data_IF_053040738241
#
_entry.id   IF_053040738241
#
_cell.length_a   1.000
_cell.length_b   1.000
_cell.length_c   1.000
_cell.angle_alpha   90.00
_cell.angle_beta   90.00
_cell.angle_gamma   90.00
#
_symmetry.space_group_name_H-M   'P 1'
#
loop_
_entity.id
_entity.type
_entity.pdbx_description
1 polymer ?
#
# COMPACT_ATOMS: atom_id res chain seq x y z
N UNK A 1 7.20 -4.74 11.97
CA UNK A 1 5.95 -6.46 11.94
C UNK A 1 4.56 -6.06 10.88
N UNK A 2 3.99 -6.78 11.25
CA UNK A 2 2.77 -6.91 10.16
C UNK A 2 1.97 -5.72 9.62
N UNK A 3 1.88 -4.68 10.74
CA UNK A 3 1.68 -3.37 10.03
C UNK A 3 2.23 -2.25 9.45
N UNK A 4 3.66 -2.20 9.22
CA UNK A 4 4.55 -2.09 8.33
C UNK A 4 4.89 -2.14 7.20
N UNK A 5 4.32 -3.81 7.08
CA UNK A 5 4.72 -4.34 5.70
C UNK A 5 2.62 -3.80 5.26
N UNK A 6 2.18 -4.09 5.88
CA UNK A 6 0.71 -3.22 4.64
C UNK A 6 0.93 -1.61 4.55
N UNK A 7 1.48 -1.12 5.76
CA UNK A 7 1.83 0.19 5.10
C UNK A 7 2.26 0.52 3.42
N UNK A 8 3.72 -0.34 3.44
CA UNK A 8 4.58 -0.16 2.41
C UNK A 8 3.87 -0.81 1.11
N UNK A 9 3.06 -1.96 1.44
CA UNK A 9 2.48 -2.44 0.51
C UNK A 9 1.75 -1.70 -0.40
N UNK A 10 0.82 -0.92 0.54
CA UNK A 10 -0.20 -0.10 0.59
C UNK A 10 0.79 1.40 -1.04
N UNK A 11 1.46 1.83 0.02
CA UNK A 11 2.06 3.26 -0.45
C UNK A 11 2.81 2.47 -2.11
N UNK A 12 3.68 1.00 -2.57
CA UNK A 12 4.03 0.82 -3.29
C UNK A 12 2.97 0.36 -4.55
N UNK A 13 1.39 -0.27 -3.70
CA UNK A 13 0.65 -0.27 -4.93
C UNK A 13 0.24 0.98 -5.61
N UNK A 14 -0.42 2.09 -4.48
CA UNK A 14 -0.20 3.52 -5.59
C UNK A 14 0.55 3.98 -6.56
N UNK A 15 1.55 3.63 -6.14
CA UNK A 15 2.86 4.24 -6.48
C UNK A 15 3.43 3.54 -8.36
N UNK A 16 2.75 1.73 -8.41
CA UNK A 16 3.11 1.22 -9.49
C UNK A 16 1.60 1.15 -10.50
N UNK A 17 0.41 1.77 -9.31
CA UNK A 17 -0.62 2.16 -10.47
C UNK A 17 -0.30 3.43 -10.84
N UNK A 18 0.07 4.70 -10.30
CA UNK A 18 0.09 5.80 -11.51
C UNK A 18 1.13 5.57 -12.37
N UNK A 19 2.31 4.48 -12.57
CA UNK A 19 3.29 4.15 -13.30
C UNK A 19 2.49 3.30 -14.54
N UNK A 20 1.89 2.49 -13.71
CA UNK A 20 1.43 1.01 -14.90
C UNK A 20 0.27 0.40 -14.76
N UNK A 21 -0.50 1.54 -14.37
CA UNK A 21 -2.18 1.63 -15.41
C UNK A 21 -2.06 2.27 -16.69
N UNK A 22 -3.19 1.69 -17.45
CA UNK A 22 -3.09 1.89 -18.99
C UNK A 22 -2.60 3.39 -19.51
N UNK A 23 -3.52 4.48 -18.23
CA UNK A 23 -2.97 5.70 -18.86
C UNK A 23 -1.31 6.27 -18.32
N UNK A 24 -0.86 5.57 -16.45
CA UNK A 24 0.64 6.36 -16.42
C UNK A 24 1.48 5.43 -17.66
N UNK A 25 1.65 4.30 -18.29
CA UNK A 25 2.01 3.14 -18.86
C UNK A 25 1.76 4.78 -20.45
N UNK A 26 1.41 5.66 -20.71
CA UNK A 26 1.31 6.32 -22.19
C UNK A 26 3.17 7.28 -21.83
N UNK A 27 2.69 7.65 -20.76
CA UNK A 27 4.48 7.76 -20.14
C UNK A 27 5.36 7.74 -20.61
N UNK A 28 5.63 6.32 -20.85
CA UNK A 28 6.45 5.39 -21.00
C UNK A 28 6.15 4.76 -22.83
N UNK A 29 5.56 5.19 -23.06
CA UNK A 29 4.92 4.62 -24.81
C UNK A 29 5.85 4.92 -25.78
N UNK A 30 6.57 3.95 -26.28
CA UNK A 30 7.92 4.18 -27.14
C UNK A 30 7.58 4.69 -28.67
N UNK A 31 6.50 4.29 -29.31
CA UNK A 31 5.62 5.00 -30.14
C UNK A 31 5.21 6.69 -30.04
N UNK A 32 5.18 7.19 -28.92
CA UNK A 32 5.40 9.06 -28.37
C UNK A 32 6.49 9.54 -28.39
N UNK A 33 8.11 8.48 -28.12
CA UNK A 33 9.07 9.05 -27.91
C UNK A 33 9.62 10.06 -29.42
N UNK A 34 9.97 11.05 -29.47
CA UNK A 34 10.85 11.77 -30.57
C UNK A 34 12.16 11.27 -30.34
N UNK A 35 12.33 10.33 -31.80
CA UNK A 35 13.78 9.51 -31.27
C UNK A 35 14.92 10.58 -32.07
N UNK A 36 14.41 11.43 -33.39
CA UNK A 36 15.52 12.98 -34.14
C UNK A 36 16.12 13.65 -32.78
N UNK A 37 15.22 14.18 -31.84
CA UNK A 37 15.13 15.05 -30.63
C UNK A 37 16.38 14.31 -29.85
N UNK A 38 15.76 13.28 -29.32
CA UNK A 38 16.61 12.83 -28.45
C UNK A 38 18.04 12.45 -29.16
N UNK A 39 17.96 11.67 -29.77
CA UNK A 39 19.58 12.21 -31.08
C UNK A 39 20.33 13.18 -30.83
N UNK A 40 19.58 14.38 -31.22
CA UNK A 40 20.65 15.57 -31.02
C UNK A 40 20.58 16.24 -29.72
N UNK A 41 20.00 15.40 -28.66
CA UNK A 41 20.40 15.78 -27.20
C UNK A 41 21.81 15.17 -26.79
N UNK A 42 21.80 13.66 -27.50
CA UNK A 42 22.98 13.03 -27.17
C UNK A 42 24.01 13.43 -27.92
N UNK A 43 23.93 13.73 -29.32
CA UNK A 43 24.97 14.52 -29.98
C UNK A 43 25.51 15.52 -29.13
N UNK A 44 24.69 16.59 -28.90
CA UNK A 44 25.16 18.04 -27.72
C UNK A 44 25.56 17.66 -26.74
N UNK A 45 24.94 16.70 -25.90
CA UNK A 45 25.45 17.07 -24.19
C UNK A 45 25.94 15.43 -23.96
N UNK A 46 25.95 14.41 -24.88
CA UNK A 46 26.09 13.14 -24.74
C UNK A 46 27.36 12.23 -25.23
N UNK A 47 28.74 13.51 -25.65
CA UNK A 47 29.79 13.06 -26.38
C UNK A 47 30.37 12.31 -25.33
N UNK A 48 30.73 12.55 -24.04
CA UNK A 48 31.71 11.55 -22.81
C UNK A 48 31.25 10.18 -22.86
N UNK A 49 29.66 9.88 -22.98
CA UNK A 49 29.00 8.58 -22.61
C UNK A 49 29.19 8.13 -24.01
N UNK A 50 28.90 8.75 -25.39
CA UNK A 50 29.37 8.02 -26.56
C UNK A 50 30.17 7.86 -27.28
N UNK A 51 31.06 8.49 -26.86
CA UNK A 51 33.00 8.33 -27.21
C UNK A 51 33.19 7.08 -27.53
N UNK A 52 32.95 6.79 -29.02
CA UNK A 52 33.55 4.90 -29.44
C UNK A 52 32.35 4.73 -29.51
N UNK A 53 31.17 4.78 -29.55
CA UNK A 53 30.22 4.06 -29.67
C UNK A 53 29.35 4.90 -31.15
N UNK A 54 29.30 4.19 -32.34
CA UNK A 54 27.56 4.19 -33.14
C UNK A 54 26.72 4.35 -32.84
N UNK A 55 25.73 5.59 -32.66
CA UNK A 55 24.63 5.77 -31.87
C UNK A 55 23.58 5.59 -33.33
N UNK A 56 23.30 4.68 -33.46
CA UNK A 56 21.59 5.03 -34.60
C UNK A 56 20.84 5.26 -33.54
N UNK A 57 19.51 6.35 -33.87
CA UNK A 57 18.38 6.61 -33.41
C UNK A 57 17.45 5.24 -32.67
N UNK A 58 17.47 4.36 -33.74
CA UNK A 58 17.01 3.02 -32.95
C UNK A 58 17.19 2.97 -31.78
N UNK A 59 18.85 2.34 -32.04
CA UNK A 59 19.52 1.61 -31.07
C UNK A 59 19.49 2.89 -29.50
N UNK A 60 19.44 3.69 -29.61
CA UNK A 60 19.20 5.05 -28.64
C UNK A 60 18.15 5.16 -28.15
N UNK A 61 17.03 5.11 -29.04
CA UNK A 61 16.18 4.68 -27.79
C UNK A 61 15.61 4.02 -27.26
N UNK A 62 15.75 2.66 -27.94
CA UNK A 62 15.47 1.44 -27.24
C UNK A 62 16.42 1.27 -26.35
N UNK A 63 17.18 1.92 -26.05
CA UNK A 63 18.34 1.88 -24.81
C UNK A 63 17.90 2.60 -23.78
N UNK A 64 17.24 3.66 -24.25
CA UNK A 64 16.61 4.83 -23.06
C UNK A 64 15.34 4.51 -22.78
N UNK A 65 14.80 3.74 -23.32
CA UNK A 65 13.56 3.45 -22.56
C UNK A 65 13.79 1.99 -21.69
N UNK A 66 15.12 1.31 -22.01
CA UNK A 66 15.25 0.34 -21.51
C UNK A 66 15.13 -1.04 -22.10
N UNK A 67 14.27 -1.16 -23.70
CA UNK A 67 14.12 -2.18 -24.11
C UNK A 67 15.55 -3.06 -24.48
N UNK A 68 16.31 -2.50 -24.90
CA UNK A 68 18.14 -3.13 -24.95
C UNK A 68 18.76 -3.61 -24.27
N UNK A 69 17.96 -3.58 -22.28
CA UNK A 69 19.27 -4.24 -21.21
C UNK A 69 18.92 -6.02 -20.94
N UNK A 70 17.58 -6.18 -21.80
CA UNK A 70 17.53 -8.12 -21.47
C UNK A 70 17.18 -8.37 -23.01
N UNK A 71 17.81 -9.64 -22.96
CA UNK A 71 17.67 -10.12 -24.35
C UNK A 71 16.01 -10.46 -24.89
N UNK A 72 15.59 -10.59 -23.76
CA UNK A 72 13.98 -11.20 -23.71
C UNK A 72 12.80 -10.41 -23.57
N UNK A 73 13.30 -8.90 -23.24
CA UNK A 73 12.71 -7.91 -23.56
C UNK A 73 11.88 -8.05 -24.84
N UNK A 74 10.33 -7.56 -24.40
CA UNK A 74 9.34 -7.66 -25.94
C UNK A 74 8.53 -6.16 -25.47
N UNK A 75 7.95 -5.94 -26.37
CA UNK A 75 6.45 -5.02 -25.85
C UNK A 75 5.62 -5.64 -25.38
N UNK A 76 4.65 -5.66 -24.25
CA UNK A 76 3.70 -6.13 -23.67
C UNK A 76 2.21 -5.91 -24.72
N UNK A 77 1.69 -7.21 -24.70
CA UNK A 77 0.72 -7.23 -25.54
C UNK A 77 -0.55 -7.48 -25.05
N UNK A 78 -1.82 -6.64 -25.61
CA UNK A 78 -3.39 -7.05 -25.19
C UNK A 78 -3.50 -6.99 -23.63
N UNK A 79 -3.70 -7.77 -22.34
CA UNK A 79 -4.01 -7.94 -21.57
C UNK A 79 -2.81 -7.32 -20.21
N UNK A 80 -1.61 -7.79 -21.04
CA UNK A 80 -0.14 -7.83 -20.47
C UNK A 80 -0.05 -6.04 -20.07
N UNK A 81 -0.97 -4.80 -20.36
CA UNK A 81 -0.62 -4.32 -20.05
C UNK A 81 -1.50 -4.01 -18.68
N UNK A 82 -2.56 -4.48 -18.79
CA UNK A 82 -3.43 -4.28 -17.60
C UNK A 82 -3.20 -5.13 -16.21
N UNK A 83 -2.19 -4.64 -15.56
CA UNK A 83 -1.51 -4.73 -14.16
C UNK A 83 -2.62 -4.78 -13.46
N UNK A 84 -3.92 -4.01 -13.36
CA UNK A 84 -4.70 -3.62 -12.12
C UNK A 84 -6.39 -4.35 -12.89
N UNK A 85 -6.18 -5.08 -13.90
CA UNK A 85 -7.74 -4.82 -14.75
C UNK A 85 -8.13 -5.88 -14.02
N UNK A 86 -7.60 -7.08 -13.60
CA UNK A 86 -8.20 -7.98 -12.58
C UNK A 86 -8.83 -8.07 -11.42
N UNK A 87 -8.20 -7.30 -11.27
CA UNK A 87 -8.58 -6.58 -9.66
C UNK A 87 -10.05 -5.59 -10.06
N UNK A 88 -10.02 -5.04 -10.90
CA UNK A 88 -11.08 -3.88 -10.66
C UNK A 88 -10.88 -2.35 -10.69
N UNK A 89 -9.20 -2.48 -10.01
CA UNK A 89 -8.88 -0.81 -10.19
C UNK A 89 -9.15 0.11 -11.17
N UNK A 90 -9.43 0.76 -10.91
CA UNK A 90 -9.32 1.96 -12.31
C UNK A 90 -8.89 3.60 -11.45
N UNK A 91 -8.47 4.02 -10.33
CA UNK A 91 -8.27 4.69 -9.63
C UNK A 91 -8.06 4.97 -8.18
N UNK A 92 -6.54 5.32 -7.85
CA UNK A 92 -5.89 5.00 -6.64
C UNK A 92 -7.02 4.98 -5.16
N UNK A 93 -8.35 5.79 -5.30
CA UNK A 93 -9.20 5.34 -4.23
C UNK A 93 -9.83 3.86 -4.61
N UNK A 94 -9.65 3.37 -5.51
CA UNK A 94 -9.96 1.81 -5.95
C UNK A 94 -8.87 0.92 -4.74
N UNK A 95 -7.57 1.66 -5.30
CA UNK A 95 -6.87 0.35 -4.18
C UNK A 95 -7.31 1.21 -2.25
N UNK A 96 -7.54 2.21 -2.33
CA UNK A 96 -7.69 2.63 -1.09
C UNK A 96 -8.62 1.56 -0.48
N UNK A 97 -9.35 1.69 -1.03
CA UNK A 97 -10.84 1.45 -0.59
C UNK A 97 -11.14 -0.99 -0.53
N UNK A 98 -10.12 -0.54 -1.39
CA UNK A 98 -9.90 -2.14 -1.38
C UNK A 98 -9.12 -2.83 -0.39
N UNK A 99 -7.85 -2.09 0.01
CA UNK A 99 -7.14 -2.35 0.94
C UNK A 99 -7.49 -1.69 2.20
N UNK A 100 -7.85 -0.58 2.67
CA UNK A 100 -7.96 -0.19 3.81
C UNK A 100 -9.29 -0.59 4.80
N UNK A 101 -10.27 -1.40 3.89
CA UNK A 101 -11.49 -1.64 3.80
C UNK A 101 -11.76 -2.85 4.39
N UNK A 102 -10.40 -3.74 4.03
CA UNK A 102 -10.35 -4.92 3.66
C UNK A 102 -9.36 -5.96 4.91
N UNK A 103 -8.49 -5.23 4.31
CA UNK A 103 -7.24 -5.64 5.31
C UNK A 103 -6.43 -5.62 7.30
N UNK A 104 -6.56 -5.95 7.89
CA UNK A 104 -6.17 -5.64 9.29
C UNK A 104 -4.96 -6.12 9.29
N UNK A 105 -3.68 -6.08 10.09
CA UNK A 105 -2.36 -6.26 10.38
C UNK A 105 -1.82 -6.01 11.51
N UNK A 106 -1.76 -7.33 12.37
CA UNK A 106 -1.03 -7.59 13.53
C UNK A 106 0.03 -6.51 13.11
N UNK A 107 0.02 -6.12 14.92
CA UNK A 107 0.97 -5.89 15.43
C UNK A 107 1.86 -5.98 16.50
N UNK A 108 2.65 -6.13 17.24
CA UNK A 108 3.23 -6.60 18.92
C UNK A 108 3.76 -5.01 19.44
N UNK A 109 3.40 -5.48 21.06
CA UNK A 109 3.38 -4.37 21.38
C UNK A 109 4.29 -3.26 21.92
N UNK A 110 5.52 -3.40 21.25
CA UNK A 110 6.61 -2.88 21.49
C UNK A 110 7.56 -2.72 19.95
N UNK A 111 6.59 -2.85 18.99
CA UNK A 111 6.95 -2.96 17.36
C UNK A 111 6.62 -1.25 17.35
N UNK A 112 7.90 -0.72 16.89
CA UNK A 112 8.09 0.72 16.86
C UNK A 112 7.89 0.97 14.75
N UNK A 113 8.02 -0.62 14.43
CA UNK A 113 7.63 0.54 13.01
C UNK A 113 5.93 1.01 12.77
N UNK A 114 4.94 0.30 13.66
CA UNK A 114 3.68 0.76 13.50
C UNK A 114 3.45 2.02 13.56
N UNK A 115 4.55 2.80 13.69
CA UNK A 115 4.21 4.35 13.01
C UNK A 115 4.24 4.20 11.49
N UNK A 116 4.33 3.63 10.70
CA UNK A 116 4.48 3.73 9.25
C UNK A 116 2.73 3.58 8.91
N UNK A 117 2.00 2.14 9.40
CA UNK A 117 0.57 2.34 9.35
C UNK A 117 -0.15 3.43 9.62
N UNK A 118 0.31 4.31 10.83
CA UNK A 118 -0.45 5.14 11.11
C UNK A 118 -0.15 7.17 10.77
N UNK A 119 1.19 6.81 9.89
CA UNK A 119 1.79 7.98 9.09
C UNK A 119 0.89 8.39 7.76
N UNK A 120 0.12 9.20 7.91
CA UNK A 120 -1.24 9.82 7.12
C UNK A 120 0.01 11.27 5.87
N UNK A 121 0.79 11.33 6.33
CA UNK A 121 1.83 11.98 5.51
C UNK A 121 2.13 11.17 4.01
N UNK A 122 2.77 9.94 4.85
CA UNK A 122 3.52 9.13 4.05
C UNK A 122 2.50 8.19 3.29
N UNK A 123 1.56 7.44 3.91
CA UNK A 123 0.24 7.07 3.13
C UNK A 123 -0.18 7.96 1.96
N UNK A 124 -1.05 7.47 1.29
CA UNK A 124 -1.28 8.24 -0.16
C UNK A 124 -2.72 8.42 0.44
N UNK A 125 -3.37 9.40 -0.25
CA UNK A 125 -4.53 9.68 0.43
C UNK A 125 -4.91 9.94 1.81
N UNK A 126 -3.61 10.60 2.21
CA UNK A 126 -3.82 10.70 3.73
C UNK A 126 -4.38 9.51 4.50
N UNK A 127 -3.77 8.26 4.53
CA UNK A 127 -4.82 7.26 5.21
C UNK A 127 -3.94 6.82 6.03
N UNK A 128 -4.60 6.39 7.34
CA UNK A 128 -3.63 5.57 8.18
C UNK A 128 -5.14 3.81 8.13
N UNK A 129 -3.92 3.35 8.07
CA UNK A 129 -3.93 1.70 8.05
C UNK A 129 -4.80 0.94 9.06
N UNK A 130 -5.11 -0.14 9.07
CA UNK A 130 -5.61 -0.80 10.20
C UNK A 130 -4.74 -1.56 10.86
N UNK A 131 -3.87 -0.77 11.85
CA UNK A 131 -2.79 -1.59 12.53
C UNK A 131 -4.17 -2.20 13.82
N UNK A 132 -3.99 -3.45 14.33
CA UNK A 132 -4.56 -4.17 15.38
C UNK A 132 -3.01 -4.82 16.32
N UNK A 133 -3.72 -4.41 17.61
CA UNK A 133 -3.28 -4.83 18.82
C UNK A 133 -2.71 -6.61 18.55
N UNK A 134 -1.52 -7.08 18.84
CA UNK A 134 -1.41 -8.29 18.88
C UNK A 134 0.03 -8.68 20.05
N UNK A 135 -0.61 -8.96 21.36
CA UNK A 135 0.32 -9.41 22.43
C UNK A 135 1.47 -10.53 22.34
N UNK A 136 1.50 -11.17 21.20
CA UNK A 136 2.46 -12.51 20.87
C UNK A 136 2.81 -13.16 22.12
N UNK A 137 2.27 -13.54 23.04
CA UNK A 137 2.41 -13.83 24.16
C UNK A 137 2.32 -15.21 24.11
N UNK A 138 3.82 -16.24 24.36
CA UNK A 138 3.90 -17.54 24.50
C UNK A 138 5.17 -17.54 23.51
N UNK A 139 5.50 -16.33 22.83
CA UNK A 139 7.37 -16.23 22.31
C UNK A 139 8.03 -15.39 23.39
N UNK A 140 9.22 -15.81 23.00
CA UNK A 140 10.42 -16.18 24.31
C UNK A 140 10.79 -14.81 24.62
N UNK A 141 10.59 -13.65 23.75
CA UNK A 141 10.41 -12.35 24.42
C UNK A 141 10.08 -11.68 25.00
N UNK A 142 8.60 -12.10 24.90
CA UNK A 142 7.59 -11.49 26.14
C UNK A 142 7.81 -12.66 27.72
N UNK A 143 8.68 -12.14 28.04
CA UNK A 143 9.57 -12.23 29.85
C UNK A 143 7.83 -12.05 30.97
N UNK A 144 7.39 -11.26 30.54
CA UNK A 144 6.47 -10.73 31.63
C UNK A 144 4.58 -11.05 30.68
N UNK A 145 3.94 -11.95 31.06
CA UNK A 145 2.86 -12.40 30.42
C UNK A 145 1.49 -11.01 30.70
N UNK A 146 2.36 -9.67 31.45
CA UNK A 146 0.93 -9.30 32.40
C UNK A 146 0.96 -8.06 31.66
N UNK A 147 2.45 -7.36 31.14
CA UNK A 147 2.57 -6.41 30.97
C UNK A 147 2.68 -6.21 29.39
N UNK A 148 2.05 -6.87 28.42
CA UNK A 148 2.72 -6.40 27.09
C UNK A 148 1.43 -5.40 26.59
N UNK A 149 0.09 -5.17 26.82
CA UNK A 149 -0.67 -4.16 26.45
C UNK A 149 -0.21 -2.56 27.46
N UNK A 150 0.36 -2.70 28.54
CA UNK A 150 1.31 -1.61 29.25
C UNK A 150 1.76 -1.47 28.61
N UNK A 151 3.34 -2.11 28.07
CA UNK A 151 4.03 -1.62 27.55
C UNK A 151 3.63 -1.12 25.76
N UNK A 152 2.78 -1.68 25.23
CA UNK A 152 2.26 -1.01 24.21
C UNK A 152 2.27 0.57 24.15
N UNK A 153 1.66 1.04 25.27
CA UNK A 153 1.72 2.65 25.78
C UNK A 153 3.23 3.62 25.68
N UNK A 154 4.19 2.22 25.55
CA UNK A 154 5.25 3.01 25.67
C UNK A 154 5.63 3.95 24.25
N UNK A 155 5.23 3.52 22.90
CA UNK A 155 4.96 3.79 22.17
C UNK A 155 4.30 5.24 21.63
N UNK A 156 3.67 5.63 22.59
CA UNK A 156 2.86 6.62 22.88
C UNK A 156 3.52 8.06 23.63
N UNK A 157 4.58 7.52 24.84
CA UNK A 157 5.18 7.81 25.33
C UNK A 157 6.36 8.70 24.56
N UNK A 158 6.75 7.90 23.97
CA UNK A 158 7.97 8.22 23.09
C UNK A 158 7.72 8.62 22.06
N UNK A 159 6.81 8.84 21.77
CA UNK A 159 6.14 9.98 20.50
C UNK A 159 5.88 9.07 18.96
N UNK A 160 6.14 7.73 19.33
CA UNK A 160 5.95 6.79 17.76
C UNK A 160 4.54 6.95 16.99
N UNK A 161 3.16 7.02 18.27
CA UNK A 161 2.34 7.34 17.70
C UNK A 161 1.29 8.25 18.70
N UNK A 162 0.30 8.63 18.06
CA UNK A 162 -0.79 9.31 19.03
C UNK A 162 -1.16 8.61 20.01
N UNK A 163 -1.81 9.39 21.40
CA UNK A 163 -2.73 8.66 21.79
C UNK A 163 -4.20 8.01 20.96
N UNK A 164 -4.51 9.35 19.95
CA UNK A 164 -5.65 8.77 19.03
C UNK A 164 -5.23 7.35 18.08
N UNK A 165 -4.26 7.13 17.67
CA UNK A 165 -3.44 6.25 16.82
C UNK A 165 -3.68 4.43 18.11
N UNK A 166 -3.09 5.17 18.99
CA UNK A 166 -3.21 4.37 20.34
C UNK A 166 -4.36 3.80 20.72
N UNK A 167 -5.42 4.63 20.75
CA UNK A 167 -7.23 3.75 20.89
C UNK A 167 -7.53 3.35 19.67
N UNK A 168 -7.36 3.79 17.85
CA UNK A 168 -7.26 3.15 17.26
C UNK A 168 -6.83 1.58 17.20
N UNK A 169 -5.37 1.61 17.82
CA UNK A 169 -4.86 0.61 17.27
C UNK A 169 -4.86 -0.53 18.74
N UNK A 170 -5.50 -0.67 19.71
CA UNK A 170 -5.85 -1.25 20.76
C UNK A 170 -7.32 -1.42 20.93
N UNK A 171 -8.55 -1.17 20.16
CA UNK A 171 -9.20 -0.89 20.06
C UNK A 171 -10.10 -1.06 19.23
N UNK A 172 -10.05 0.65 18.26
CA UNK A 172 -10.79 0.98 17.17
C UNK A 172 -11.01 -0.22 15.78
N UNK A 173 -9.71 -0.06 15.82
CA UNK A 173 -9.17 -1.53 14.42
C UNK A 173 -9.60 -2.94 14.64
N UNK A 174 -9.10 -3.54 15.96
CA UNK A 174 -9.65 -4.63 16.44
C UNK A 174 -11.51 -4.63 16.51
N UNK A 175 -12.30 -3.54 16.84
CA UNK A 175 -13.44 -3.49 17.32
C UNK A 175 -14.09 -3.40 15.57
N UNK A 176 -13.45 -2.67 14.64
CA UNK A 176 -14.13 -3.12 13.37
C UNK A 176 -14.11 -3.96 12.81
N UNK A 177 -13.06 -4.60 12.80
CA UNK A 177 -12.55 -5.47 12.50
C UNK A 177 -13.48 -7.51 13.10
N UNK A 178 -13.78 -7.39 13.81
CA UNK A 178 -14.91 -8.50 14.60
C UNK A 178 -16.49 -7.72 14.06
N UNK A 179 -16.60 -6.38 13.73
CA UNK A 179 -18.05 -5.82 14.08
C UNK A 179 -18.35 -5.53 12.37
N UNK A 180 -17.05 -5.64 11.43
CA UNK A 180 -17.84 -4.81 10.05
C UNK A 180 -18.67 -5.71 9.17
N UNK A 181 -18.41 -6.92 9.38
CA UNK A 181 -18.98 -8.61 8.74
C UNK A 181 -20.23 -8.95 9.75
N UNK A 182 -20.17 -8.46 10.70
CA UNK A 182 -21.35 -9.05 12.10
C UNK A 182 -21.08 -8.05 12.75
N UNK A 183 -22.19 -6.99 12.90
CA UNK A 183 -22.62 -6.33 13.78
C UNK A 183 -22.90 -6.62 15.56
N UNK A 184 -23.52 -7.95 15.10
CA UNK A 184 -23.63 -8.75 16.59
C UNK A 184 -22.53 -9.62 17.48
N UNK A 185 -21.39 -9.70 16.62
CA UNK A 185 -20.35 -10.62 17.17
C UNK A 185 -20.29 -10.60 18.57
N UNK A 186 -20.24 -9.22 19.11
CA UNK A 186 -20.04 -9.68 20.53
C UNK A 186 -21.51 -9.55 21.57
N UNK A 187 -22.51 -9.98 20.73
CA UNK A 187 -24.32 -9.93 21.85
C UNK A 187 -23.97 -11.40 22.81
N UNK A 188 -24.33 -10.72 23.56
CA UNK A 188 -24.31 -11.62 24.70
C UNK A 188 -22.85 -11.81 25.34
N UNK A 189 -21.87 -11.11 25.32
CA UNK A 189 -20.52 -11.14 25.71
C UNK A 189 -20.30 -10.27 27.11
N UNK A 190 -19.83 -10.35 28.13
CA UNK A 190 -18.90 -9.61 29.03
C UNK A 190 -18.80 -7.91 28.72
N UNK A 191 -18.76 -7.56 27.42
CA UNK A 191 -18.16 -6.49 27.52
C UNK A 191 -19.33 -5.57 26.01
N UNK A 192 -21.08 -6.62 25.79
CA UNK A 192 -21.42 -5.93 24.58
C UNK A 192 -22.38 -4.52 24.96
N UNK A 193 -22.38 -4.58 26.95
CA UNK A 193 -22.62 -3.28 27.45
C UNK A 193 -21.81 -1.78 27.42
N UNK A 194 -21.03 -2.45 27.10
CA UNK A 194 -19.90 -1.53 27.40
C UNK A 194 -19.36 -0.78 25.57
N UNK A 195 -19.92 -1.58 24.63
CA UNK A 195 -20.02 -0.98 23.27
C UNK A 195 -20.47 0.15 22.85
N UNK A 196 -20.41 0.71 21.74
CA UNK A 196 -20.53 1.66 21.54
C UNK A 196 -22.00 1.40 21.11
N UNK A 197 -23.35 1.91 21.11
CA UNK A 197 -24.56 1.25 20.32
C UNK A 197 -24.97 1.50 18.69
N UNK A 198 -24.06 0.78 18.19
CA UNK A 198 -24.39 1.26 16.07
C UNK A 198 -25.89 0.95 16.17
N UNK A 199 -26.35 1.96 15.61
CA UNK A 199 -27.58 1.89 14.59
C UNK A 199 -27.35 1.18 13.33
N UNK A 200 -27.60 0.16 13.29
CA UNK A 200 -27.26 0.03 11.68
C UNK A 200 -28.15 0.40 10.71
N UNK A 201 -27.16 0.96 9.76
CA UNK A 201 -27.70 2.04 8.44
C UNK A 201 -27.26 0.64 7.64
N UNK A 202 -28.30 -0.12 7.47
CA UNK A 202 -28.42 -1.17 6.39
C UNK A 202 -28.65 -0.23 5.14
N UNK A 203 -27.31 -0.21 4.65
CA UNK A 203 -27.40 0.05 3.04
C UNK A 203 -27.18 -1.15 2.54
N UNK A 204 -28.46 -1.39 1.67
CA UNK A 204 -28.24 -1.99 0.97
C UNK A 204 -27.95 -2.56 -0.21
N UNK A 205 -25.96 -2.34 -0.18
CA UNK A 205 -24.88 -2.75 -1.31
C UNK A 205 -25.81 -4.27 -1.60
N UNK A 206 -26.57 -4.21 -2.85
CA UNK A 206 -27.32 -5.39 -3.57
C UNK A 206 -25.82 -6.10 -4.07
N UNK A 207 -25.19 -7.30 -4.34
CA UNK A 207 -24.38 -8.09 -4.65
C UNK A 207 -25.06 -7.89 -5.97
N UNK A 208 -24.55 -7.07 -7.11
CA UNK A 208 -24.68 -7.62 -8.82
C UNK A 208 -23.87 -8.69 -8.57
N UNK A 209 -24.78 -9.55 -9.31
CA UNK A 209 -23.89 -11.21 -9.57
C UNK A 209 -23.56 -11.30 -10.66
N UNK A 210 -22.55 -12.10 -11.18
CA UNK A 210 -21.84 -12.96 -11.65
C UNK A 210 -23.17 -14.53 -11.50
#
# INVERSE_FOLDING_TARGET
GGADWGAHVYIHLVDRFSKRSLEGLQNYNPDLANPDELFELFEKYGGDITQGHSLSKEELTKSVLGASFNRHSRSPIGSELEDFGAAGIKTIEDIRDAWVNSFFFGSESDDRTIAAAFNDKANPLGVKLNAIYSSDVGHWDVPDLTAPLAESWDLVREGVISEADFKAYVFGNPYKFYTEANPDFFKGTAVESKLPKIESQIENKTLVGV
#
